data_IF_323702141128
#
_entry.id   IF_323702141128
#
_cell.length_a   1.000
_cell.length_b   1.000
_cell.length_c   1.000
_cell.angle_alpha   90.00
_cell.angle_beta   90.00
_cell.angle_gamma   90.00
#
_symmetry.space_group_name_H-M   'P 1'
#
loop_
_entity.id
_entity.type
_entity.pdbx_description
1 polymer ?
#
# COMPACT_ATOMS: atom_id res chain seq x y z
N UNK A 1 26.82 36.81 -23.37
CA UNK A 1 27.27 36.11 -22.17
C UNK A 1 26.74 34.37 -22.12
N UNK A 2 27.43 33.49 -22.55
CA UNK A 2 27.79 32.23 -22.56
C UNK A 2 28.24 31.54 -21.10
N UNK A 3 26.90 31.06 -20.15
CA UNK A 3 27.26 30.11 -19.25
C UNK A 3 26.83 28.70 -20.34
N UNK A 4 27.82 27.95 -20.77
CA UNK A 4 27.84 26.60 -21.50
C UNK A 4 27.96 25.79 -19.39
N UNK A 5 26.83 25.29 -19.09
CA UNK A 5 26.75 24.18 -18.20
C UNK A 5 26.56 22.86 -18.78
N UNK A 6 27.83 21.83 -18.43
CA UNK A 6 27.86 20.79 -19.46
C UNK A 6 27.37 19.52 -18.36
N UNK A 7 26.07 19.37 -18.32
CA UNK A 7 25.68 17.99 -17.88
C UNK A 7 24.54 17.42 -18.64
N UNK A 8 24.74 17.01 -20.22
CA UNK A 8 23.82 16.43 -20.64
C UNK A 8 23.27 15.26 -20.41
N UNK A 9 21.95 15.28 -20.62
CA UNK A 9 21.16 14.33 -21.05
C UNK A 9 20.68 12.66 -20.71
N UNK A 10 19.78 12.69 -20.20
CA UNK A 10 19.11 10.81 -20.64
C UNK A 10 19.31 9.79 -19.58
N UNK A 11 18.64 9.17 -18.45
CA UNK A 11 18.33 8.36 -18.06
C UNK A 11 16.64 8.29 -17.61
N UNK A 12 15.89 8.04 -18.87
CA UNK A 12 15.53 6.14 -18.18
C UNK A 12 15.29 5.74 -16.95
N UNK A 13 13.92 6.30 -16.23
CA UNK A 13 13.23 5.01 -15.37
C UNK A 13 12.36 5.68 -14.95
N UNK A 14 11.25 5.62 -14.90
CA UNK A 14 10.53 5.72 -13.82
C UNK A 14 10.63 4.84 -12.73
N UNK A 15 11.40 5.42 -11.72
CA UNK A 15 11.28 4.85 -10.75
C UNK A 15 10.83 6.45 -9.92
N UNK A 16 9.69 5.44 -8.55
CA UNK A 16 9.14 6.35 -7.79
C UNK A 16 10.27 6.64 -6.47
N UNK A 17 10.60 8.18 -6.39
CA UNK A 17 11.51 8.80 -5.92
C UNK A 17 10.83 8.85 -4.63
N UNK A 18 10.86 7.73 -3.65
CA UNK A 18 10.76 7.20 -2.45
C UNK A 18 11.51 7.10 -1.59
N UNK A 19 13.04 8.08 -1.55
CA UNK A 19 13.89 7.63 -0.79
C UNK A 19 14.18 8.85 0.22
N UNK A 20 13.08 10.01 0.34
CA UNK A 20 14.14 10.99 1.35
C UNK A 20 13.44 11.42 2.38
N UNK A 21 12.37 10.29 2.51
CA UNK A 21 11.57 9.73 4.44
C UNK A 21 11.24 8.43 5.04
N UNK A 22 12.57 7.91 4.67
CA UNK A 22 12.66 6.68 5.46
C UNK A 22 13.72 5.69 5.95
N UNK A 23 13.71 5.96 7.76
CA UNK A 23 15.38 5.40 8.34
C UNK A 23 15.59 4.02 7.49
N UNK A 24 16.45 3.49 7.18
CA UNK A 24 16.91 2.27 6.88
C UNK A 24 17.04 1.56 8.23
N UNK A 25 16.10 0.65 7.99
CA UNK A 25 16.05 -0.41 8.90
C UNK A 25 16.99 -1.58 8.38
N UNK A 26 17.67 -2.49 8.81
CA UNK A 26 18.50 -3.32 8.26
C UNK A 26 18.25 -5.01 8.39
N UNK A 27 16.83 -5.21 7.37
CA UNK A 27 15.86 -6.32 6.91
C UNK A 27 15.15 -6.21 5.61
N UNK A 28 15.34 -6.99 5.28
CA UNK A 28 14.72 -7.21 3.74
C UNK A 28 13.66 -6.83 3.53
N UNK A 29 12.73 -6.38 4.54
CA UNK A 29 11.53 -5.62 4.16
C UNK A 29 12.04 -3.99 3.75
N UNK A 30 11.08 -3.63 3.04
CA UNK A 30 11.04 -1.93 2.75
C UNK A 30 10.70 -1.44 3.90
N UNK A 31 11.96 -0.40 4.61
CA UNK A 31 11.67 0.70 5.53
C UNK A 31 10.48 1.38 5.23
N UNK A 32 9.92 1.84 4.61
CA UNK A 32 8.54 2.82 4.25
C UNK A 32 7.45 1.89 4.49
N UNK A 33 7.05 0.12 4.63
CA UNK A 33 5.91 -0.09 4.05
C UNK A 33 5.89 -1.07 5.54
N UNK A 34 5.06 -0.77 6.34
CA UNK A 34 4.51 -1.38 7.81
C UNK A 34 3.08 -1.54 7.20
N UNK A 35 2.82 -3.26 6.92
CA UNK A 35 1.44 -3.70 6.63
C UNK A 35 0.49 -4.26 8.03
N UNK A 36 -0.59 -3.19 8.40
CA UNK A 36 -1.19 -3.55 9.70
C UNK A 36 -2.09 -4.91 9.50
N UNK A 37 -1.47 -6.00 10.02
CA UNK A 37 -2.23 -7.19 10.44
C UNK A 37 -3.72 -6.50 10.51
N UNK A 38 -4.60 -7.82 10.69
CA UNK A 38 -5.98 -7.77 10.52
C UNK A 38 -6.12 -7.68 12.24
N UNK A 39 -5.50 -8.16 13.11
CA UNK A 39 -5.92 -7.98 14.73
C UNK A 39 -5.78 -6.10 14.92
N UNK A 40 -4.92 -5.47 13.85
CA UNK A 40 -4.26 -4.19 14.69
C UNK A 40 -5.70 -3.16 14.42
N UNK A 41 -6.23 -3.31 13.10
CA UNK A 41 -7.39 -3.05 12.69
C UNK A 41 -8.99 -3.52 13.41
N UNK A 42 -8.68 -4.24 14.12
CA UNK A 42 -10.12 -4.72 14.58
C UNK A 42 -11.01 -5.48 13.70
N UNK A 43 -10.01 -6.80 13.01
CA UNK A 43 -11.28 -7.18 12.01
C UNK A 43 -11.78 -8.11 12.41
N UNK A 44 -13.02 -8.09 11.85
CA UNK A 44 -14.22 -9.33 12.43
C UNK A 44 -12.45 -10.60 12.05
N UNK A 45 -13.82 -11.73 12.59
CA UNK A 45 -13.07 -13.44 12.10
C UNK A 45 -13.71 -13.63 10.98
N UNK A 46 -13.24 -13.98 10.26
CA UNK A 46 -13.37 -14.57 8.69
C UNK A 46 -14.53 -15.78 8.71
N UNK A 47 -15.51 -16.01 7.68
CA UNK A 47 -16.53 -16.56 7.95
C UNK A 47 -16.35 -17.96 7.71
N UNK A 48 -15.04 -17.70 6.54
CA UNK A 48 -14.31 -18.66 5.76
C UNK A 48 -13.23 -19.11 5.53
N UNK A 49 -12.29 -19.96 4.74
CA UNK A 49 -11.44 -19.50 4.81
C UNK A 49 -10.99 -20.37 3.54
N UNK A 50 -10.07 -20.11 2.57
CA UNK A 50 -9.53 -20.61 1.14
C UNK A 50 -8.32 -20.10 1.16
N UNK A 51 -7.08 -21.44 0.86
CA UNK A 51 -5.82 -21.04 0.76
C UNK A 51 -5.74 -20.79 -1.08
N UNK A 52 -4.54 -19.85 -1.27
CA UNK A 52 -4.49 -19.40 -2.90
C UNK A 52 -2.96 -20.38 -2.87
N UNK A 53 -3.14 -20.86 -4.34
CA UNK A 53 -2.04 -21.34 -4.75
C UNK A 53 -0.65 -20.56 -4.90
N UNK A 54 0.50 -20.67 -4.15
CA UNK A 54 1.54 -19.97 -4.49
C UNK A 54 2.55 -20.72 -5.48
N UNK A 55 3.40 -19.75 -6.01
CA UNK A 55 3.09 -18.04 -6.14
C UNK A 55 1.92 -18.04 -6.63
N UNK A 56 1.47 -16.44 -6.87
CA UNK A 56 0.19 -15.82 -7.13
C UNK A 56 1.30 -14.99 -8.78
N UNK A 57 0.70 -15.42 -9.41
CA UNK A 57 0.73 -14.93 -11.16
C UNK A 57 -0.01 -13.52 -11.64
N UNK A 58 -0.51 -13.00 -11.25
CA UNK A 58 -1.23 -11.70 -11.55
C UNK A 58 -1.98 -10.68 -10.83
N UNK A 59 -1.44 -9.57 -10.51
CA UNK A 59 -2.04 -8.62 -9.19
C UNK A 59 -3.27 -7.99 -9.80
N UNK A 60 -4.01 -7.61 -9.30
CA UNK A 60 -5.13 -6.53 -9.97
C UNK A 60 -5.56 -5.71 -8.61
N UNK A 61 -5.54 -4.18 -9.41
CA UNK A 61 -5.40 -3.24 -8.34
C UNK A 61 -7.10 -2.77 -8.70
N UNK A 62 -7.46 -2.16 -7.63
CA UNK A 62 -8.98 -1.82 -7.23
C UNK A 62 -9.37 -0.20 -6.60
N UNK A 63 -9.71 0.51 -6.68
CA UNK A 63 -10.33 1.72 -5.67
C UNK A 63 -11.35 0.85 -4.63
N UNK A 64 -11.55 1.74 -3.58
CA UNK A 64 -12.63 0.91 -2.84
C UNK A 64 -14.00 1.62 -2.92
N UNK A 65 -14.28 3.03 -4.27
CA UNK A 65 -15.43 3.42 -4.15
C UNK A 65 -16.22 4.09 -3.20
N UNK A 66 -15.59 4.16 -2.20
CA UNK A 66 -15.65 4.64 -0.35
C UNK A 66 -15.16 5.55 -0.22
N UNK A 67 -15.70 6.70 1.28
CA UNK A 67 -14.95 7.59 1.19
C UNK A 67 -12.96 7.24 1.38
N UNK A 68 -12.52 8.23 1.07
CA UNK A 68 -11.10 8.58 1.55
C UNK A 68 -10.67 8.69 2.71
N UNK A 69 -8.94 8.06 3.44
CA UNK A 69 -8.93 8.18 4.45
C UNK A 69 -7.36 8.46 4.69
N UNK A 70 -6.91 8.97 5.13
CA UNK A 70 -5.25 9.70 5.36
C UNK A 70 -4.83 9.95 6.85
N UNK A 71 -5.28 9.29 7.76
CA UNK A 71 -4.83 8.81 8.83
C UNK A 71 -4.91 7.31 9.30
N UNK A 72 -4.06 6.94 10.31
CA UNK A 72 -4.18 5.36 10.68
C UNK A 72 -5.63 5.43 11.60
N UNK A 73 -6.29 6.12 12.35
CA UNK A 73 -7.82 6.15 12.42
C UNK A 73 -8.69 5.72 11.58
N UNK A 74 -8.85 7.10 10.90
CA UNK A 74 -10.04 7.08 9.53
C UNK A 74 -9.61 6.05 8.99
N UNK A 75 -8.42 5.29 8.49
CA UNK A 75 -8.08 4.09 7.81
C UNK A 75 -8.59 3.29 7.94
N UNK A 76 -8.51 3.00 9.69
CA UNK A 76 -8.69 1.82 10.45
C UNK A 76 -10.71 1.96 10.50
N UNK A 77 -11.32 2.86 10.46
CA UNK A 77 -12.34 3.27 10.30
C UNK A 77 -13.44 2.93 8.79
N UNK A 78 -12.96 3.29 7.54
CA UNK A 78 -12.53 3.28 6.44
C UNK A 78 -13.08 1.40 6.08
N UNK A 79 -11.98 0.83 6.36
CA UNK A 79 -11.56 -0.78 5.93
C UNK A 79 -12.53 -1.69 6.98
N UNK A 80 -13.26 -1.07 8.35
CA UNK A 80 -14.19 -1.81 9.07
C UNK A 80 -15.54 -1.85 8.17
N UNK A 81 -15.76 -0.36 7.82
CA UNK A 81 -16.96 0.03 7.13
C UNK A 81 -17.43 -1.28 5.83
N UNK A 82 -16.23 -1.56 5.16
CA UNK A 82 -15.80 -2.15 3.79
C UNK A 82 -16.18 -3.75 4.47
N UNK A 83 -15.55 -4.11 5.39
CA UNK A 83 -15.51 -5.42 5.79
C UNK A 83 -16.96 -5.44 6.25
N UNK A 84 -17.56 -4.98 6.98
CA UNK A 84 -18.79 -5.07 7.47
C UNK A 84 -19.87 -5.32 6.35
N UNK A 85 -19.97 -4.39 5.24
CA UNK A 85 -20.89 -4.49 4.36
C UNK A 85 -20.26 -5.73 3.59
N UNK A 86 -18.76 -5.83 3.25
CA UNK A 86 -18.86 -7.65 2.73
C UNK A 86 -19.55 -8.51 3.23
N UNK A 87 -19.36 -8.39 4.74
CA UNK A 87 -20.19 -9.84 5.91
C UNK A 87 -21.53 -9.71 6.09
N UNK A 88 -22.13 -8.87 5.97
CA UNK A 88 -23.58 -8.28 6.11
C UNK A 88 -24.08 -8.05 5.49
N UNK A 89 -23.96 -7.38 4.18
CA UNK A 89 -25.01 -6.83 3.22
C UNK A 89 -24.81 -7.52 1.57
N UNK A 90 -23.63 -7.99 1.85
CA UNK A 90 -23.21 -8.75 0.13
C UNK A 90 -23.52 -10.50 0.37
#
# INVERSE_FOLDING_TARGET
QTDSNPNLRQLSSIFCHVKDVCDKQPSDSDPCLTIIPRAEWFARKTKSVSYMKVPVVNVFIHHTAMARCYTSETCVHEIKEIQNFHMDKK
#
